data_IF_999638378668
#
_entry.id   IF_999638378668
#
_cell.length_a   1.000
_cell.length_b   1.000
_cell.length_c   1.000
_cell.angle_alpha   90.00
_cell.angle_beta   90.00
_cell.angle_gamma   90.00
#
_symmetry.space_group_name_H-M   'P 1'
#
loop_
_entity.id
_entity.type
_entity.pdbx_description
1 polymer ?
#
# COMPACT_ATOMS: atom_id res chain seq x y z
N UNK A 1 4.55 -19.15 14.99
CA UNK A 1 5.97 -18.68 14.65
C UNK A 1 5.88 -16.88 15.80
N UNK A 2 6.94 -16.50 16.84
CA UNK A 2 7.11 -15.40 17.53
C UNK A 2 7.20 -14.14 16.56
N UNK A 3 5.82 -13.35 15.94
CA UNK A 3 5.82 -12.36 15.88
C UNK A 3 6.79 -11.10 15.96
N UNK A 4 7.17 -11.26 17.21
CA UNK A 4 8.43 -10.13 17.50
C UNK A 4 9.81 -10.22 16.76
N UNK A 5 9.76 -12.10 16.67
CA UNK A 5 10.97 -12.11 16.22
C UNK A 5 11.40 -12.05 14.69
N UNK A 6 9.99 -12.01 13.95
CA UNK A 6 9.89 -11.75 12.41
C UNK A 6 10.38 -10.45 12.48
N UNK A 7 9.31 -9.85 13.22
CA UNK A 7 9.07 -8.32 12.89
C UNK A 7 10.78 -7.45 12.97
N UNK A 8 11.48 -7.92 14.17
CA UNK A 8 12.63 -7.39 14.55
C UNK A 8 13.76 -7.81 13.30
N UNK A 9 13.52 -8.72 13.05
CA UNK A 9 14.31 -9.55 11.26
C UNK A 9 14.35 -8.27 10.27
N UNK A 10 13.05 -8.09 10.08
CA UNK A 10 12.28 -7.26 9.37
C UNK A 10 12.81 -5.66 9.55
N UNK A 11 12.44 -5.62 10.79
CA UNK A 11 13.28 -3.83 10.93
C UNK A 11 15.21 -4.11 10.78
N UNK A 12 15.61 -4.72 10.85
CA UNK A 12 17.09 -4.74 11.10
C UNK A 12 17.16 -5.36 9.45
N UNK A 13 16.74 -5.81 8.88
CA UNK A 13 17.00 -5.57 6.89
C UNK A 13 16.48 -4.20 6.33
N UNK A 14 15.58 -4.02 6.84
CA UNK A 14 14.72 -2.57 6.41
C UNK A 14 15.92 -1.16 6.60
N UNK A 15 16.50 -1.45 7.94
CA UNK A 15 17.91 -0.56 8.06
C UNK A 15 18.77 -1.04 7.53
N UNK A 16 19.46 -2.14 7.43
CA UNK A 16 20.08 -2.05 6.31
C UNK A 16 20.37 -1.73 4.95
N UNK A 17 19.02 -1.91 4.45
CA UNK A 17 18.59 -1.32 3.06
C UNK A 17 18.79 0.10 3.31
N UNK A 18 18.59 1.05 4.16
CA UNK A 18 18.60 1.93 4.67
C UNK A 18 19.97 2.77 4.51
N UNK A 19 20.83 2.02 5.72
CA UNK A 19 22.34 2.10 5.45
C UNK A 19 22.74 2.28 3.91
N UNK A 20 22.95 1.18 2.94
CA UNK A 20 23.03 1.22 1.86
C UNK A 20 22.83 2.28 0.63
N UNK A 21 21.22 2.28 0.73
CA UNK A 21 20.70 3.53 -0.05
C UNK A 21 21.52 4.68 0.31
N UNK A 22 21.79 5.21 1.62
CA UNK A 22 22.11 6.47 1.64
C UNK A 22 23.54 6.57 1.78
N UNK A 23 24.61 5.43 1.45
CA UNK A 23 26.05 5.58 1.00
C UNK A 23 26.14 5.75 -0.21
N UNK A 24 25.12 5.09 -0.58
CA UNK A 24 25.31 4.86 -2.61
C UNK A 24 24.65 6.64 -2.94
N UNK A 25 23.66 6.79 -2.17
CA UNK A 25 23.23 8.49 -2.45
C UNK A 25 24.24 10.08 -1.90
N UNK A 26 25.33 8.92 -1.14
CA UNK A 26 26.33 10.03 -1.08
C UNK A 26 27.26 9.93 -1.44
N UNK A 27 27.66 8.86 -2.69
CA UNK A 27 28.46 8.46 -3.67
C UNK A 27 28.53 8.84 -4.67
N UNK A 28 26.81 9.24 -4.67
CA UNK A 28 26.13 10.07 -6.12
C UNK A 28 26.75 11.37 -5.82
N UNK A 29 26.53 12.38 -4.89
CA UNK A 29 26.38 13.17 -4.44
C UNK A 29 28.07 13.51 -4.91
N UNK A 30 28.58 12.93 -4.20
CA UNK A 30 30.20 13.43 -4.48
C UNK A 30 30.69 13.52 -5.79
N UNK A 31 30.28 12.26 -6.18
CA UNK A 31 30.48 12.07 -8.02
C UNK A 31 30.47 13.24 -8.69
N UNK A 32 28.90 13.99 -8.31
CA UNK A 32 28.49 15.18 -9.12
C UNK A 32 28.92 16.20 -8.64
N UNK A 33 29.50 16.31 -7.62
CA UNK A 33 29.93 17.88 -7.08
C UNK A 33 31.69 17.83 -7.23
N UNK A 34 32.36 16.83 -7.70
CA UNK A 34 33.66 16.60 -7.41
C UNK A 34 34.62 15.84 -8.93
N UNK A 35 33.31 15.82 -10.03
CA UNK A 35 33.67 15.14 -11.16
C UNK A 35 34.33 13.65 -10.74
N UNK A 36 34.64 13.25 -9.62
CA UNK A 36 35.58 11.83 -9.23
C UNK A 36 34.79 10.60 -9.56
N UNK A 37 34.61 9.82 -10.44
CA UNK A 37 33.73 8.81 -11.00
C UNK A 37 34.56 8.16 -9.62
N UNK A 38 33.72 7.87 -8.55
CA UNK A 38 34.32 6.32 -7.99
C UNK A 38 33.65 5.08 -8.21
N UNK A 39 32.26 4.80 -8.80
CA UNK A 39 31.89 3.69 -9.74
C UNK A 39 31.27 4.23 -11.33
N UNK A 40 32.07 3.36 -11.98
CA UNK A 40 32.32 3.52 -13.25
C UNK A 40 30.49 3.63 -13.97
N UNK A 41 30.04 3.90 -14.61
CA UNK A 41 28.32 3.46 -15.52
C UNK A 41 27.61 3.93 -14.31
N UNK A 42 27.78 5.15 -13.32
CA UNK A 42 26.55 5.67 -12.44
C UNK A 42 26.05 6.63 -13.22
N UNK A 43 24.75 6.63 -13.72
CA UNK A 43 24.09 7.44 -14.07
C UNK A 43 23.80 8.74 -13.44
N UNK A 44 23.77 10.05 -14.07
CA UNK A 44 23.84 11.04 -13.54
C UNK A 44 22.36 11.64 -12.52
N UNK A 45 22.94 12.19 -11.30
CA UNK A 45 21.92 12.69 -10.50
C UNK A 45 20.75 13.36 -11.07
N UNK A 46 20.99 14.10 -11.95
CA UNK A 46 19.82 14.95 -12.38
C UNK A 46 18.51 13.99 -13.10
N UNK A 47 19.43 12.83 -13.95
CA UNK A 47 18.14 12.10 -14.31
C UNK A 47 17.42 11.21 -13.16
N UNK A 48 17.85 10.99 -12.01
CA UNK A 48 17.45 10.95 -10.67
C UNK A 48 16.36 11.88 -10.58
N UNK A 49 16.44 12.91 -10.45
CA UNK A 49 15.46 13.65 -9.80
C UNK A 49 14.74 14.58 -10.81
N UNK A 50 14.81 14.22 -12.31
CA UNK A 50 13.46 13.87 -13.13
C UNK A 50 12.30 13.25 -12.76
N UNK A 51 13.19 11.89 -12.44
CA UNK A 51 12.29 10.71 -12.10
C UNK A 51 11.34 11.09 -10.73
N UNK A 52 11.89 11.35 -10.05
CA UNK A 52 12.20 11.22 -8.65
C UNK A 52 10.33 12.63 -8.51
N UNK A 53 11.00 13.72 -9.32
CA UNK A 53 9.96 15.00 -9.63
C UNK A 53 8.42 14.56 -10.17
N UNK A 54 9.03 13.46 -11.40
CA UNK A 54 7.56 12.65 -11.26
C UNK A 54 6.89 12.50 -10.56
N UNK A 55 7.69 12.02 -9.91
CA UNK A 55 6.71 11.16 -8.84
C UNK A 55 6.20 11.40 -7.73
N UNK A 56 6.83 12.21 -7.50
CA UNK A 56 6.12 14.22 -6.17
C UNK A 56 4.79 14.02 -6.83
N UNK A 57 4.82 14.90 -7.83
CA UNK A 57 4.34 15.38 -8.52
C UNK A 57 2.88 14.76 -8.59
N UNK A 58 2.70 13.44 -9.16
CA UNK A 58 1.56 12.12 -9.41
C UNK A 58 1.24 12.06 -8.07
N UNK A 59 2.14 11.77 -7.31
CA UNK A 59 1.75 11.61 -5.39
C UNK A 59 1.22 12.68 -5.26
N UNK A 60 1.69 13.89 -5.30
CA UNK A 60 0.80 15.18 -4.43
C UNK A 60 -0.96 15.69 -5.35
N UNK A 61 -0.73 15.00 -5.84
CA UNK A 61 -2.05 15.02 -6.75
C UNK A 61 -3.09 13.52 -5.95
N UNK A 62 -2.68 12.61 -5.94
CA UNK A 62 -3.19 11.25 -5.67
C UNK A 62 -3.72 11.24 -3.79
N UNK A 63 -3.45 12.20 -3.09
CA UNK A 63 -4.11 12.21 -2.05
C UNK A 63 -5.46 13.06 -2.12
N UNK A 64 -5.12 14.20 -2.45
CA UNK A 64 -6.69 15.18 -3.10
C UNK A 64 -7.50 13.83 -3.87
N UNK A 65 -6.88 13.45 -4.74
CA UNK A 65 -7.54 12.39 -5.36
C UNK A 65 -8.52 11.48 -4.35
N UNK A 66 -7.85 10.71 -3.61
CA UNK A 66 -8.09 9.55 -2.42
C UNK A 66 -9.33 10.23 -1.59
N UNK A 67 -9.05 11.83 -1.38
CA UNK A 67 -10.17 12.52 -0.39
C UNK A 67 -11.01 12.43 -0.95
N UNK A 68 -11.36 13.21 -2.36
CA UNK A 68 -12.47 13.12 -3.46
C UNK A 68 -13.32 11.79 -3.57
N UNK A 69 -12.32 10.83 -3.88
CA UNK A 69 -13.30 9.39 -4.54
C UNK A 69 -14.07 8.99 -2.99
N UNK A 70 -13.14 9.16 -1.77
CA UNK A 70 -13.87 8.87 -0.37
C UNK A 70 -15.29 10.02 0.03
N UNK A 71 -15.17 11.11 -0.69
CA UNK A 71 -16.68 11.75 -0.83
C UNK A 71 -17.43 11.83 -1.53
N UNK A 72 -17.03 11.35 -3.15
CA UNK A 72 -17.84 11.08 -4.05
C UNK A 72 -17.99 9.58 -4.14
N UNK A 73 -17.18 8.55 -4.33
CA UNK A 73 -17.09 7.54 -4.12
C UNK A 73 -17.72 6.39 -2.81
N UNK A 74 -18.05 7.13 -1.58
CA UNK A 74 -18.22 6.53 -0.49
C UNK A 74 -19.39 6.40 -0.27
N UNK A 75 -20.64 6.61 -1.43
CA UNK A 75 -22.35 5.93 -0.91
C UNK A 75 -22.16 4.10 -1.39
N UNK A 76 -21.39 4.10 -2.44
CA UNK A 76 -21.86 2.31 -2.51
C UNK A 76 -20.65 1.62 -1.57
N UNK A 77 -19.51 2.14 -1.33
CA UNK A 77 -18.61 1.45 -0.62
C UNK A 77 -19.34 1.55 0.88
N UNK A 78 -19.33 2.65 1.51
CA UNK A 78 -19.74 3.20 2.27
C UNK A 78 -20.95 2.35 2.93
N UNK A 79 -21.78 2.03 1.97
CA UNK A 79 -23.14 0.85 2.10
C UNK A 79 -22.55 -0.69 2.52
N UNK A 80 -21.35 -0.75 1.66
CA UNK A 80 -21.13 -2.44 2.13
C UNK A 80 -20.45 -2.01 3.34
N UNK A 81 -19.27 -1.55 3.23
CA UNK A 81 -18.24 -0.80 4.37
C UNK A 81 -18.97 -1.01 5.48
N UNK A 82 -20.23 -0.59 6.01
CA UNK A 82 -21.02 0.38 6.92
C UNK A 82 -21.50 -1.34 7.84
N UNK A 83 -21.77 -2.15 6.73
CA UNK A 83 -22.84 -3.61 7.21
C UNK A 83 -22.02 -4.19 8.10
N UNK A 84 -20.00 -3.92 7.48
CA UNK A 84 -19.19 -4.52 8.06
C UNK A 84 -18.34 -3.92 9.40
N UNK A 85 -19.35 -2.60 9.76
CA UNK A 85 -19.07 -2.16 10.53
C UNK A 85 -17.52 -1.16 10.54
N UNK A 86 -16.82 -1.16 9.34
CA UNK A 86 -16.03 -0.23 8.77
C UNK A 86 -16.03 1.38 9.05
N UNK A 87 -15.01 2.10 9.64
CA UNK A 87 -15.35 3.66 10.01
C UNK A 87 -15.20 4.02 7.99
N UNK A 88 -15.20 5.85 8.18
CA UNK A 88 -15.23 6.55 6.88
C UNK A 88 -13.51 5.94 6.50
N UNK A 89 -13.20 5.85 7.41
CA UNK A 89 -10.94 6.29 7.33
C UNK A 89 -10.51 4.92 6.44
N UNK A 90 -10.95 3.67 7.60
CA UNK A 90 -11.02 2.60 6.71
C UNK A 90 -11.44 2.26 5.33
N UNK A 91 -12.71 2.51 5.27
CA UNK A 91 -12.98 2.61 3.44
C UNK A 91 -12.36 3.77 2.57
N UNK A 92 -11.83 4.63 3.06
CA UNK A 92 -10.78 5.31 2.34
C UNK A 92 -9.46 4.97 1.83
N UNK A 93 -9.34 3.94 3.33
CA UNK A 93 -8.22 2.77 2.89
C UNK A 93 -7.98 2.08 1.86
N UNK A 94 -8.93 1.25 1.74
CA UNK A 94 -9.23 -0.03 1.06
C UNK A 94 -9.30 0.99 -0.66
N UNK A 95 -10.34 2.03 -0.91
CA UNK A 95 -10.17 3.04 -1.87
C UNK A 95 -8.98 3.27 -2.47
N UNK A 96 -8.03 3.93 -1.48
CA UNK A 96 -7.06 4.54 -1.61
C UNK A 96 -5.47 3.14 -2.45
N UNK A 97 -5.99 2.12 -1.68
CA UNK A 97 -5.35 1.12 -2.03
C UNK A 97 -5.01 0.64 -3.17
N UNK A 98 -6.59 0.60 -3.90
CA UNK A 98 -6.85 0.30 -5.63
C UNK A 98 -6.01 0.96 -6.17
N UNK A 99 -5.91 2.70 -5.88
CA UNK A 99 -4.87 3.24 -6.57
C UNK A 99 -3.35 3.49 -6.54
N UNK A 100 -3.27 3.51 -5.09
CA UNK A 100 -1.85 2.57 -4.47
C UNK A 100 -1.77 2.85 -3.25
N UNK A 101 -0.61 1.82 -2.78
CA UNK A 101 -0.63 1.70 -1.32
C UNK A 101 -0.12 2.51 -0.08
N UNK A 102 0.65 3.47 -0.97
CA UNK A 102 1.27 4.34 0.06
C UNK A 102 0.30 5.38 0.53
N UNK A 103 -0.31 6.01 0.31
CA UNK A 103 -1.44 6.36 1.05
C UNK A 103 -2.43 5.82 1.84
N UNK A 104 -2.83 4.88 1.00
CA UNK A 104 -3.50 3.75 2.27
C UNK A 104 -2.46 3.34 3.12
N UNK A 105 -1.49 3.35 3.44
CA UNK A 105 -0.70 2.78 4.48
C UNK A 105 -0.45 4.10 5.21
N UNK A 106 -0.46 5.17 4.47
CA UNK A 106 -0.28 6.62 5.68
C UNK A 106 -1.82 6.82 6.49
N UNK A 107 -2.57 5.77 5.94
CA UNK A 107 -3.86 5.92 6.81
C UNK A 107 -4.37 5.16 7.73
N UNK A 108 -3.32 4.31 7.63
CA UNK A 108 -3.61 3.16 8.53
C UNK A 108 -3.56 3.58 9.99
N UNK A 109 -2.68 4.74 10.76
CA UNK A 109 -2.46 5.14 11.77
C UNK A 109 -3.74 5.75 12.53
N UNK A 110 -4.83 6.19 11.15
CA UNK A 110 -6.39 6.60 11.25
C UNK A 110 -6.79 5.68 11.41
N UNK A 111 -7.00 3.97 11.37
CA UNK A 111 -7.93 3.68 11.16
C UNK A 111 -8.07 2.79 12.43
N UNK A 112 -9.52 2.22 12.32
CA UNK A 112 -10.31 1.40 13.70
C UNK A 112 -9.34 -0.20 13.52
N UNK A 113 -8.67 -0.42 14.85
CA UNK A 113 -8.56 -2.34 14.95
C UNK A 113 -9.09 -3.49 13.98
N UNK A 114 -10.25 -3.10 13.56
CA UNK A 114 -11.33 -4.19 12.59
C UNK A 114 -10.13 -3.46 11.43
N UNK A 115 -10.77 -2.21 11.19
CA UNK A 115 -10.14 -1.34 9.45
C UNK A 115 -8.98 -1.82 9.46
N UNK A 116 -7.79 -1.79 10.07
CA UNK A 116 -6.25 -2.33 10.39
C UNK A 116 -6.59 -3.81 9.38
N UNK A 117 -6.67 -4.50 10.14
CA UNK A 117 -7.04 -5.99 9.44
C UNK A 117 -7.13 -6.33 8.16
N UNK A 118 -8.69 -5.60 8.08
CA UNK A 118 -9.40 -5.76 6.85
C UNK A 118 -8.62 -5.33 5.74
N UNK A 119 -8.13 -3.74 6.13
CA UNK A 119 -7.33 -3.12 4.87
C UNK A 119 -5.70 -3.90 4.41
N UNK A 120 -5.63 -4.16 5.31
CA UNK A 120 -4.26 -5.01 5.32
C UNK A 120 -4.29 -6.50 4.53
N UNK A 121 -5.71 -6.86 5.04
CA UNK A 121 -5.89 -8.30 3.86
C UNK A 121 -5.91 -7.68 2.31
N UNK A 122 -7.17 -6.86 2.14
CA UNK A 122 -7.34 -6.58 1.16
C UNK A 122 -6.47 -5.82 0.27
N UNK A 123 -5.56 -5.03 0.64
CA UNK A 123 -4.04 -4.67 0.18
C UNK A 123 -3.63 -5.53 -0.12
N UNK A 124 -3.30 -6.51 0.62
CA UNK A 124 -2.47 -8.01 -0.12
C UNK A 124 -3.11 -8.57 -2.10
N UNK A 125 -3.84 -8.10 -1.53
CA UNK A 125 -5.20 -9.00 -2.67
C UNK A 125 -5.17 -7.75 -4.16
N UNK A 126 -5.91 -7.11 -3.61
CA UNK A 126 -6.52 -5.91 -4.55
C UNK A 126 -5.56 -4.44 -4.98
N UNK A 127 -4.42 -4.61 -4.27
CA UNK A 127 -3.36 -3.10 -4.51
C UNK A 127 -3.19 -3.16 -5.22
N UNK A 128 -2.77 -1.96 -5.69
CA UNK A 128 -2.64 -1.31 -7.22
C UNK A 128 -3.34 -1.76 -8.33
N UNK A 129 -4.40 -2.42 -7.81
CA UNK A 129 -5.28 -3.21 -9.09
C UNK A 129 -5.50 -1.56 -10.49
N UNK A 130 -6.09 -0.39 -9.81
CA UNK A 130 -6.16 0.28 -10.65
C UNK A 130 -5.06 1.03 -11.33
N UNK A 131 -3.87 0.91 -10.24
CA UNK A 131 -2.60 1.41 -11.04
C UNK A 131 -1.57 0.67 -11.53
N UNK A 132 -0.70 0.58 -11.13
CA UNK A 132 1.06 0.04 -11.45
C UNK A 132 0.34 -0.51 -12.24
N UNK A 133 -0.53 -2.00 -12.37
CA UNK A 133 -0.65 -3.25 -12.87
C UNK A 133 -1.47 -2.86 -13.60
N UNK A 134 -2.68 -2.17 -13.69
CA UNK A 134 -3.75 -1.50 -15.04
C UNK A 134 -2.52 -0.91 -16.06
N UNK A 135 -1.70 -0.04 -15.69
CA UNK A 135 -0.71 0.90 -16.27
C UNK A 135 0.07 0.31 -17.40
N UNK A 136 0.64 -0.93 -16.61
CA UNK A 136 1.51 -1.91 -16.81
C UNK A 136 0.85 -2.52 -18.40
N UNK A 137 -0.17 -3.15 -17.64
CA UNK A 137 -1.23 -4.11 -18.35
C UNK A 137 -1.45 -3.50 -20.05
N UNK A 138 -1.80 -1.78 -19.68
CA UNK A 138 -2.03 -1.40 -21.05
C UNK A 138 -1.42 -1.44 -22.14
N UNK A 139 0.09 -1.27 -21.66
CA UNK A 139 1.66 -0.85 -22.05
C UNK A 139 1.88 -1.96 -22.65
N UNK A 140 1.77 -3.21 -22.60
CA UNK A 140 2.13 -4.60 -22.57
C UNK A 140 1.03 -5.53 -23.42
N UNK A 141 0.39 -6.05 -23.19
CA UNK A 141 -0.70 -6.53 -23.16
C UNK A 141 -2.46 -6.35 -22.60
N UNK A 142 -3.16 -5.56 -23.80
CA UNK A 142 -4.23 -4.67 -23.23
C UNK A 142 -5.48 -5.83 -22.53
N UNK A 143 -4.89 -6.57 -23.43
CA UNK A 143 -6.15 -8.20 -23.85
C UNK A 143 -6.80 -8.42 -22.04
N UNK A 144 -5.46 -8.35 -21.66
CA UNK A 144 -5.36 -8.99 -20.02
C UNK A 144 -6.31 -8.63 -19.21
N UNK A 145 -6.97 -6.96 -19.40
CA UNK A 145 -6.95 -6.36 -18.32
C UNK A 145 -8.31 -6.72 -18.00
N UNK A 146 -9.43 -6.99 -18.38
CA UNK A 146 -10.25 -7.90 -17.36
C UNK A 146 -10.12 -8.70 -16.81
N UNK A 147 -9.42 -9.87 -16.94
CA UNK A 147 -8.52 -10.98 -15.91
C UNK A 147 -7.86 -10.04 -15.00
N UNK A 148 -7.43 -9.38 -14.76
CA UNK A 148 -6.53 -8.98 -13.95
C UNK A 148 -7.39 -8.20 -13.48
N UNK A 149 -8.23 -7.31 -13.63
CA UNK A 149 -9.03 -6.65 -12.35
C UNK A 149 -9.95 -7.86 -12.09
N UNK A 150 -10.80 -8.36 -12.69
CA UNK A 150 -11.42 -9.84 -12.25
C UNK A 150 -10.37 -10.88 -11.04
N UNK A 151 -9.36 -10.68 -11.30
CA UNK A 151 -8.61 -11.46 -10.18
C UNK A 151 -8.62 -10.96 -9.27
N UNK A 152 -7.98 -9.75 -9.26
CA UNK A 152 -7.29 -8.32 -8.21
C UNK A 152 -8.64 -8.08 -7.58
N UNK A 153 -9.35 -7.94 -7.84
CA UNK A 153 -10.47 -7.23 -7.33
C UNK A 153 -11.48 -8.33 -6.49
N UNK A 154 -11.88 -9.78 -6.91
CA UNK A 154 -12.12 -10.89 -6.31
C UNK A 154 -11.63 -11.43 -5.02
N UNK A 155 -10.18 -11.50 -5.49
CA UNK A 155 -8.97 -11.91 -4.31
C UNK A 155 -9.22 -10.69 -3.59
N UNK A 156 -9.09 -9.29 -3.54
CA UNK A 156 -9.77 -8.94 -2.78
C UNK A 156 -11.10 -8.79 -1.45
N UNK A 157 -12.03 -9.30 -2.35
CA UNK A 157 -13.11 -9.47 -1.91
C UNK A 157 -13.12 -10.90 -0.67
N UNK A 158 -12.72 -11.60 -1.22
CA UNK A 158 -12.94 -12.99 -0.92
C UNK A 158 -11.45 -12.40 0.60
N UNK A 159 -10.42 -12.09 0.46
CA UNK A 159 -9.63 -11.86 1.37
C UNK A 159 -10.04 -11.09 2.71
N UNK A 160 -11.16 -10.16 2.47
CA UNK A 160 -11.68 -8.89 3.27
C UNK A 160 -12.45 -9.70 4.13
N UNK A 161 -13.43 -10.90 3.24
CA UNK A 161 -14.45 -12.00 3.78
C UNK A 161 -13.70 -12.63 4.54
N UNK A 162 -12.48 -13.65 4.64
CA UNK A 162 -12.22 -14.52 5.38
C UNK A 162 -11.42 -13.29 6.48
N UNK A 163 -10.92 -12.00 6.49
CA UNK A 163 -10.24 -11.32 7.44
C UNK A 163 -11.55 -11.20 8.46
N UNK A 164 -13.00 -10.76 8.16
CA UNK A 164 -13.62 -10.29 8.59
C UNK A 164 -14.20 -11.68 9.51
N UNK A 165 -14.22 -12.99 8.50
CA UNK A 165 -14.98 -14.29 9.57
C UNK A 165 -14.07 -14.60 10.82
N UNK A 166 -12.38 -14.56 10.12
CA UNK A 166 -11.76 -14.56 12.04
C UNK A 166 -11.71 -13.72 12.66
N UNK A 167 -11.65 -12.32 12.44
CA UNK A 167 -11.74 -11.26 13.52
C UNK A 167 -12.68 -11.85 14.25
N UNK A 168 -14.06 -11.70 13.71
CA UNK A 168 -15.64 -12.26 14.53
C UNK A 168 -15.28 -13.10 15.37
N UNK A 169 -14.58 -14.53 14.86
CA UNK A 169 -14.10 -15.72 15.80
C UNK A 169 -13.92 -15.51 17.10
N UNK A 170 -12.49 -15.05 16.39
CA UNK A 170 -11.22 -14.21 17.47
C UNK A 170 -12.10 -13.45 18.86
N UNK A 171 -12.80 -12.39 18.27
CA UNK A 171 -13.79 -11.80 19.02
C UNK A 171 -14.76 -12.52 20.28
N UNK A 172 -15.26 -13.33 19.49
CA UNK A 172 -16.07 -14.66 20.70
C UNK A 172 -14.67 -15.19 21.55
N UNK A 173 -13.98 -16.15 21.16
CA UNK A 173 -13.10 -16.89 21.71
C UNK A 173 -12.76 -15.76 23.49
N UNK A 174 -12.32 -14.61 22.80
CA UNK A 174 -11.98 -13.49 23.65
C UNK A 174 -12.62 -13.44 24.77
N UNK A 175 -14.09 -13.57 24.35
CA UNK A 175 -15.15 -12.96 25.70
C UNK A 175 -15.74 -14.43 25.94
N UNK A 176 -15.12 -15.49 25.71
CA UNK A 176 -15.52 -16.50 26.25
C UNK A 176 -14.89 -16.79 27.51
N UNK A 177 -13.75 -16.47 27.40
CA UNK A 177 -12.51 -16.42 28.49
C UNK A 177 -12.37 -15.41 28.99
N UNK A 178 -12.87 -14.61 28.64
CA UNK A 178 -13.17 -13.54 30.07
C UNK A 178 -14.31 -13.48 31.44
N UNK A 179 -15.71 -14.30 30.74
CA UNK A 179 -16.62 -14.62 31.55
C UNK A 179 -16.35 -16.21 32.55
N UNK A 180 -15.47 -17.05 32.22
CA UNK A 180 -15.07 -17.83 32.88
C UNK A 180 -14.39 -17.71 33.94
#
# INVERSE_FOLDING_TARGET
>A
MIPEKMIRGFEWFSRCIIAIITIALAIAIFTELTGITIVQGMTPLSESFLTIGGIAIVLAGAYPMVYIIIHVAGRPLSAAGKLIGLSATDIGGMIAALANTIPAYGMMKDMTPLGKIINSAFISCAGFAFGDYLAFCTGVEPQLIPALLACKLSGGVIGTAIACFIFHFQKQTLRTEVIS
#
